data_IF_546121838767
#
_entry.id   IF_546121838767
#
_cell.length_a   1.000
_cell.length_b   1.000
_cell.length_c   1.000
_cell.angle_alpha   90.00
_cell.angle_beta   90.00
_cell.angle_gamma   90.00
#
_symmetry.space_group_name_H-M   'P 1'
#
loop_
_entity.id
_entity.type
_entity.pdbx_description
1 polymer ?
#
# COMPACT_ATOMS: atom_id res chain seq x y z
N UNK A 1 15.33 32.53 -16.28
CA UNK A 1 14.90 32.08 -15.40
C UNK A 1 15.08 31.45 -15.76
N UNK A 2 14.76 31.30 -15.32
CA UNK A 2 14.66 30.80 -15.09
C UNK A 2 14.64 30.36 -14.83
N UNK A 3 14.78 30.39 -14.64
CA UNK A 3 14.36 30.29 -13.99
C UNK A 3 14.47 29.77 -13.43
N UNK A 4 14.17 30.11 -14.00
CA UNK A 4 13.90 29.42 -13.50
C UNK A 4 13.97 28.54 -13.26
N UNK A 5 13.84 28.88 -12.70
CA UNK A 5 13.72 27.90 -11.98
C UNK A 5 13.71 26.97 -12.06
N UNK A 6 12.93 26.93 -12.11
CA UNK A 6 13.45 26.09 -11.85
C UNK A 6 13.66 25.22 -10.97
N UNK A 7 13.60 24.32 -10.99
CA UNK A 7 13.80 24.05 -10.69
C UNK A 7 13.49 23.58 -10.08
N UNK A 8 13.68 23.08 -10.15
CA UNK A 8 13.76 21.79 -9.62
C UNK A 8 13.60 21.40 -8.82
N UNK A 9 13.15 20.95 -8.87
CA UNK A 9 12.62 20.52 -8.50
C UNK A 9 12.33 19.83 -8.29
N UNK A 10 12.68 19.06 -7.37
CA UNK A 10 12.02 18.20 -7.23
C UNK A 10 11.79 17.31 -7.47
N UNK A 11 11.66 16.85 -7.37
CA UNK A 11 10.71 16.28 -7.50
C UNK A 11 10.65 15.50 -6.61
N UNK A 12 9.40 15.57 -6.29
CA UNK A 12 9.03 14.00 -5.69
C UNK A 12 8.37 13.83 -6.90
N UNK A 13 8.66 12.13 -6.88
CA UNK A 13 8.42 11.27 -7.60
C UNK A 13 7.38 10.42 -6.68
N UNK A 14 6.65 10.50 -7.19
CA UNK A 14 5.60 9.51 -6.54
C UNK A 14 5.44 8.48 -7.89
N UNK A 15 6.44 7.24 -7.13
CA UNK A 15 6.38 6.40 -8.10
C UNK A 15 5.30 4.79 -7.06
N UNK A 16 3.84 5.25 -8.11
CA UNK A 16 3.50 3.85 -7.52
C UNK A 16 4.15 2.41 -7.38
N UNK A 17 3.76 1.54 -6.41
CA UNK A 17 4.55 0.37 -6.76
C UNK A 17 3.22 -0.42 -6.55
N UNK A 18 3.32 -1.62 -7.20
CA UNK A 18 2.10 -2.92 -7.05
C UNK A 18 2.48 -4.06 -6.44
N UNK A 19 1.96 -4.80 -5.60
CA UNK A 19 2.32 -5.99 -5.03
C UNK A 19 0.54 -6.47 -5.70
N UNK A 20 1.17 -8.44 -5.91
CA UNK A 20 0.00 -8.94 -6.04
C UNK A 20 0.46 -10.23 -5.36
N UNK A 21 -0.85 -10.63 -4.60
CA UNK A 21 -1.34 -11.88 -4.14
C UNK A 21 -2.30 -12.88 -4.42
N UNK A 22 -2.47 -14.08 -4.49
CA UNK A 22 -3.26 -15.04 -4.59
C UNK A 22 -3.94 -15.46 -2.84
N UNK A 23 -5.41 -15.00 -2.78
CA UNK A 23 -5.85 -15.60 -1.81
C UNK A 23 -5.90 -16.98 -1.66
N UNK A 24 -5.77 -17.83 -0.61
CA UNK A 24 -6.07 -19.27 -0.50
C UNK A 24 -7.42 -19.49 0.79
N UNK A 25 -7.86 -18.95 0.45
CA UNK A 25 -9.27 -18.79 1.60
C UNK A 25 -8.73 -19.18 3.49
N UNK A 26 -7.50 -18.82 3.67
CA UNK A 26 -6.80 -19.32 4.69
C UNK A 26 -6.27 -17.62 5.61
N UNK A 27 -5.28 -17.36 4.77
CA UNK A 27 -4.30 -16.34 4.99
C UNK A 27 -5.16 -14.92 5.04
N UNK A 28 -5.04 -14.01 5.97
CA UNK A 28 -5.49 -12.61 6.25
C UNK A 28 -4.12 -11.54 5.92
N UNK A 29 -2.87 -12.14 6.51
CA UNK A 29 -1.89 -11.46 6.44
C UNK A 29 -1.11 -11.55 4.92
N UNK A 30 -0.86 -10.05 4.61
CA UNK A 30 0.00 -10.34 3.28
C UNK A 30 1.13 -8.87 3.75
N UNK A 31 2.45 -9.32 3.33
CA UNK A 31 3.39 -8.24 4.19
C UNK A 31 3.62 -7.39 2.09
N UNK A 32 3.86 -6.11 2.63
CA UNK A 32 4.28 -5.91 1.24
C UNK A 32 5.64 -5.51 0.91
N UNK A 33 6.14 -5.21 -0.25
CA UNK A 33 7.43 -4.94 -0.11
C UNK A 33 8.11 -3.98 -0.16
N UNK A 34 7.09 -2.62 0.08
CA UNK A 34 7.90 -1.38 0.41
C UNK A 34 6.73 -1.29 1.71
N UNK A 35 7.46 -0.61 3.05
CA UNK A 35 6.90 0.55 3.79
C UNK A 35 5.52 1.37 3.09
N UNK A 36 4.73 1.20 3.68
CA UNK A 36 3.33 2.29 3.52
C UNK A 36 3.80 3.62 4.93
N UNK A 37 3.61 4.66 3.89
CA UNK A 37 3.85 5.87 5.19
C UNK A 37 2.82 5.92 5.88
N UNK A 38 2.94 5.88 7.91
CA UNK A 38 2.44 6.21 8.44
C UNK A 38 1.14 7.35 8.37
N UNK A 39 -0.11 7.33 8.32
CA UNK A 39 -0.94 8.53 8.17
C UNK A 39 -1.50 8.63 6.78
N UNK A 40 -1.10 7.66 5.85
CA UNK A 40 -1.58 7.62 4.52
C UNK A 40 -2.16 6.37 4.03
N UNK A 41 -2.48 5.99 4.91
CA UNK A 41 -3.28 4.12 5.15
C UNK A 41 -4.18 4.55 3.84
N UNK A 42 -4.92 5.74 4.00
CA UNK A 42 -6.56 5.57 2.86
C UNK A 42 -5.78 5.58 1.52
N UNK A 43 -4.53 6.29 1.19
CA UNK A 43 -3.81 5.97 0.52
C UNK A 43 -3.43 4.78 -0.30
N UNK A 44 -3.45 3.79 0.23
CA UNK A 44 -3.56 2.73 -0.20
C UNK A 44 -4.23 2.40 -1.12
N UNK A 45 -4.29 1.48 -1.88
CA UNK A 45 -5.12 1.20 -3.08
C UNK A 45 -4.99 -0.22 -2.71
N UNK A 46 -6.11 -0.96 -2.08
CA UNK A 46 -6.23 -2.78 -1.97
C UNK A 46 -7.38 -3.08 -2.65
N UNK A 47 -6.93 -3.94 -3.83
CA UNK A 47 -8.17 -4.57 -4.50
C UNK A 47 -8.48 -6.01 -4.68
N UNK A 48 -9.43 -6.70 -4.02
CA UNK A 48 -9.63 -8.49 -4.51
C UNK A 48 -10.55 -8.48 -5.34
N UNK A 49 -10.11 -9.28 -6.38
CA UNK A 49 -10.94 -9.35 -7.63
C UNK A 49 -11.52 -8.25 -8.09
N UNK A 50 -10.85 -7.04 -8.08
CA UNK A 50 -11.06 -5.79 -8.67
C UNK A 50 -12.11 -5.08 -7.59
N UNK A 51 -11.90 -5.58 -6.64
CA UNK A 51 -13.19 -4.90 -5.88
C UNK A 51 -12.18 -3.95 -4.71
N UNK A 52 -12.34 -2.73 -4.55
CA UNK A 52 -11.46 -1.54 -3.55
C UNK A 52 -11.99 -2.23 -2.31
N UNK A 53 -10.75 -2.56 -1.39
CA UNK A 53 -11.04 -2.76 -0.13
C UNK A 53 -11.08 -1.44 0.39
N UNK A 54 -11.69 -1.27 1.48
CA UNK A 54 -11.76 0.02 2.31
C UNK A 54 -10.63 -0.71 3.67
N UNK A 55 -9.53 0.76 3.99
CA UNK A 55 -8.84 0.15 4.93
C UNK A 55 -10.03 0.60 6.59
N UNK A 56 -9.49 0.61 7.85
CA UNK A 56 -9.37 0.92 8.69
C UNK A 56 -10.32 -0.35 10.17
N UNK A 57 -10.12 0.08 10.79
CA UNK A 57 -10.55 -0.77 11.96
C UNK A 57 -12.38 -1.37 12.04
N UNK A 58 -12.70 -2.11 11.55
CA UNK A 58 -13.63 -3.07 11.02
C UNK A 58 -13.88 -2.76 9.88
N UNK A 59 -13.24 -2.52 9.48
CA UNK A 59 -13.23 -2.15 7.99
C UNK A 59 -12.57 -4.01 7.10
N UNK A 60 -12.56 -3.63 6.07
CA UNK A 60 -11.93 -4.84 5.21
C UNK A 60 -10.44 -5.34 5.63
N UNK A 61 -9.64 -4.27 6.04
CA UNK A 61 -8.07 -4.39 6.42
C UNK A 61 -7.97 -3.83 7.59
N UNK A 62 -6.44 -3.52 8.24
CA UNK A 62 -6.04 -2.87 9.05
C UNK A 62 -4.06 -2.71 8.32
N UNK A 63 -3.86 -1.85 8.40
CA UNK A 63 -2.39 -1.67 8.97
C UNK A 63 -1.08 -2.04 9.53
N UNK A 64 -0.32 -3.04 9.75
CA UNK A 64 0.90 -2.94 11.05
C UNK A 64 1.66 -3.10 10.50
N UNK A 65 2.90 -3.89 11.39
CA UNK A 65 4.02 -4.05 10.83
C UNK A 65 4.48 -5.35 11.02
N UNK A 66 5.48 -5.65 10.11
CA UNK A 66 5.85 -6.83 10.12
C UNK A 66 6.50 -7.49 11.07
N UNK A 67 7.26 -9.18 10.64
CA UNK A 67 8.10 -9.30 11.72
C UNK A 67 9.40 -8.74 12.53
N UNK A 68 9.43 -7.56 11.45
CA UNK A 68 10.99 -7.11 11.13
C UNK A 68 10.27 -5.50 11.62
N UNK A 69 9.50 -5.19 12.22
CA UNK A 69 9.18 -4.19 12.27
C UNK A 69 8.87 -2.81 10.92
N UNK A 70 8.78 -3.57 10.50
CA UNK A 70 8.46 -2.72 9.62
C UNK A 70 6.56 -2.43 8.79
N UNK A 71 6.35 -1.25 8.99
CA UNK A 71 5.15 -0.78 8.74
C UNK A 71 4.87 -0.95 7.20
N UNK A 72 4.28 -3.10 6.73
CA UNK A 72 4.15 -3.17 5.20
C UNK A 72 2.84 -4.47 5.50
N UNK A 73 2.50 -4.32 6.66
CA UNK A 73 1.54 -5.78 6.80
C UNK A 73 0.05 -5.05 6.67
N UNK A 74 -0.56 -6.09 5.87
CA UNK A 74 -2.21 -5.76 5.67
C UNK A 74 -2.56 -6.36 6.07
N UNK A 75 -3.45 -7.23 7.22
CA UNK A 75 -4.68 -7.70 7.91
C UNK A 75 -5.51 -7.61 7.24
N UNK A 76 -6.69 -8.66 6.65
CA UNK A 76 -7.68 -8.32 6.24
C UNK A 76 -8.39 -9.23 7.54
N UNK A 77 -9.68 -8.35 7.90
CA UNK A 77 -10.15 -8.87 8.55
C UNK A 77 -11.39 -10.13 8.03
N UNK A 78 -11.21 -10.59 6.97
CA UNK A 78 -11.80 -12.02 6.55
C UNK A 78 -11.11 -12.44 5.13
N UNK A 79 -10.34 -13.88 5.88
CA UNK A 79 -9.69 -14.49 4.41
C UNK A 79 -9.65 -14.55 2.92
N UNK A 80 -9.31 -13.71 1.88
CA UNK A 80 -9.50 -13.72 1.04
C UNK A 80 -10.12 -14.98 -0.04
N UNK A 81 -11.01 -14.76 -0.96
CA UNK A 81 -10.96 -16.70 -1.47
C UNK A 81 -9.88 -17.25 -2.02
N UNK A 82 -9.95 -18.32 -1.96
CA UNK A 82 -9.28 -19.53 -2.45
C UNK A 82 -9.00 -19.17 -4.22
N UNK A 83 -7.81 -18.74 -4.40
CA UNK A 83 -7.50 -18.01 -6.11
C UNK A 83 -7.83 -16.38 -6.37
N UNK A 84 -8.20 -15.70 -5.54
CA UNK A 84 -8.91 -14.55 -5.52
C UNK A 84 -7.50 -13.34 -5.87
N UNK A 85 -7.66 -13.00 -6.74
CA UNK A 85 -6.89 -12.08 -6.80
C UNK A 85 -6.54 -10.71 -6.20
N UNK A 86 -5.36 -10.49 -5.86
CA UNK A 86 -5.14 -9.47 -4.81
C UNK A 86 -3.98 -8.37 -5.61
N UNK A 87 -4.29 -6.96 -5.36
CA UNK A 87 -3.15 -6.44 -5.52
C UNK A 87 -3.43 -5.18 -4.60
N UNK A 88 -2.14 -4.38 -4.42
CA UNK A 88 -1.88 -3.21 -3.89
C UNK A 88 -0.87 -2.37 -4.70
N UNK A 89 -1.57 -1.35 -4.57
CA UNK A 89 -0.91 -0.12 -5.43
C UNK A 89 -0.70 0.76 -3.95
N UNK A 90 0.41 0.92 -4.13
CA UNK A 90 0.99 2.02 -2.75
C UNK A 90 1.63 2.99 -3.02
N UNK A 91 0.93 3.95 -3.63
CA UNK A 91 1.68 5.72 -4.15
C UNK A 91 2.29 6.57 -3.07
N UNK A 92 3.37 5.41 -2.56
CA UNK A 92 3.90 6.20 -1.56
C UNK A 92 4.62 7.58 -2.43
N UNK A 93 4.21 8.39 -1.67
CA UNK A 93 5.41 9.88 -2.00
C UNK A 93 6.38 9.69 -1.11
N UNK A 94 7.34 9.47 -1.50
CA UNK A 94 8.67 9.65 -1.27
C UNK A 94 9.32 10.81 -1.27
N UNK A 95 9.34 11.87 0.37
CA UNK A 95 9.83 13.04 0.28
C UNK A 95 11.18 12.55 0.46
N UNK A 96 12.15 12.70 -0.14
CA UNK A 96 13.14 13.18 0.56
C UNK A 96 13.71 14.23 -0.10
N UNK A 97 13.94 14.91 0.12
CA UNK A 97 13.88 15.65 0.21
C UNK A 97 14.72 16.46 -0.28
N UNK A 98 14.74 16.56 -0.66
CA UNK A 98 15.18 16.94 -0.82
C UNK A 98 15.19 17.78 -0.41
#
# INVERSE_FOLDING_TARGET
>A
MAYIGQQPFQEFTSVPTKDSFTGDGSTTTFDLANDVVRGAENALEVFVDNVRQEPGSGKAFTLGVDGSNNYRRITFSAAPANSAAIYVINDKTNLTSI
#
